data_IF_438865671897
#
_entry.id   IF_438865671897
#
_cell.length_a   1.000
_cell.length_b   1.000
_cell.length_c   1.000
_cell.angle_alpha   90.00
_cell.angle_beta   90.00
_cell.angle_gamma   90.00
#
_symmetry.space_group_name_H-M   'P 1'
#
loop_
_entity.id
_entity.type
_entity.pdbx_description
1 polymer ?
#
# COMPACT_ATOMS: atom_id res chain seq x y z
N UNK A 1 -61.05 24.24 42.90
CA UNK A 1 -60.41 24.06 42.03
C UNK A 1 -59.60 23.99 40.76
N UNK A 2 -58.27 24.54 41.09
CA UNK A 2 -57.47 25.47 39.64
C UNK A 2 -56.03 25.01 40.70
N UNK A 3 -55.48 23.65 40.30
CA UNK A 3 -54.54 23.31 40.90
C UNK A 3 -53.98 22.25 39.94
N UNK A 4 -54.58 21.75 38.89
CA UNK A 4 -54.50 20.24 38.49
C UNK A 4 -53.82 20.66 36.40
N UNK A 5 -53.86 21.52 36.24
CA UNK A 5 -53.33 22.41 34.38
C UNK A 5 -51.93 22.64 34.72
N UNK A 6 -50.81 22.90 35.55
CA UNK A 6 -49.53 23.49 35.24
C UNK A 6 -48.56 22.56 35.04
N UNK A 7 -48.65 20.93 35.39
CA UNK A 7 -47.68 20.01 35.12
C UNK A 7 -47.90 19.31 33.80
N UNK A 8 -48.43 19.53 32.81
CA UNK A 8 -48.97 18.82 31.14
C UNK A 8 -48.08 19.60 30.42
N UNK A 9 -47.43 20.90 30.77
CA UNK A 9 -46.59 21.59 29.04
C UNK A 9 -45.17 21.14 29.67
N UNK A 10 -44.40 21.31 30.61
CA UNK A 10 -43.42 20.84 30.89
C UNK A 10 -42.55 19.50 30.18
N UNK A 11 -43.60 18.79 30.38
CA UNK A 11 -42.61 17.46 29.47
C UNK A 11 -42.37 17.05 27.96
N UNK A 12 -42.56 18.32 27.50
CA UNK A 12 -42.73 17.85 25.76
C UNK A 12 -41.59 18.83 25.04
N UNK A 13 -40.82 19.53 25.49
CA UNK A 13 -40.02 20.25 24.74
C UNK A 13 -38.08 19.28 25.17
N UNK A 14 -38.08 18.68 25.46
CA UNK A 14 -36.82 18.02 26.29
C UNK A 14 -36.60 16.82 25.26
N UNK A 15 -37.16 16.38 24.31
CA UNK A 15 -37.09 15.16 23.10
C UNK A 15 -36.78 15.74 22.17
N UNK A 16 -36.07 16.83 21.98
CA UNK A 16 -35.28 17.08 20.37
C UNK A 16 -33.80 17.64 20.47
N UNK A 17 -32.94 16.73 21.13
CA UNK A 17 -31.79 17.11 21.33
C UNK A 17 -30.77 16.01 21.28
N UNK A 18 -31.06 14.80 20.61
CA UNK A 18 -30.48 13.62 20.52
C UNK A 18 -30.29 13.81 18.86
N UNK A 19 -29.51 15.16 18.53
CA UNK A 19 -28.78 14.89 17.11
C UNK A 19 -27.90 13.91 17.42
N UNK A 20 -28.44 12.87 16.03
CA UNK A 20 -27.19 11.99 15.74
C UNK A 20 -25.76 12.26 15.66
N UNK A 21 -24.71 12.41 16.20
CA UNK A 21 -23.88 12.01 15.41
C UNK A 21 -23.64 10.78 14.53
N UNK A 22 -23.75 11.46 13.17
CA UNK A 22 -23.38 10.68 12.25
C UNK A 22 -22.49 10.40 12.45
N UNK A 23 -21.66 9.14 13.26
CA UNK A 23 -19.82 8.79 13.27
C UNK A 23 -19.89 8.55 11.67
N UNK A 24 -18.71 9.75 11.00
CA UNK A 24 -18.49 9.93 9.99
C UNK A 24 -18.01 8.70 10.02
N UNK A 25 -18.17 7.69 9.40
CA UNK A 25 -17.20 6.47 9.13
C UNK A 25 -15.99 6.39 8.34
N UNK A 26 -14.82 6.27 9.39
CA UNK A 26 -13.85 6.51 8.61
C UNK A 26 -13.99 5.44 7.46
N UNK A 27 -13.79 5.87 6.14
CA UNK A 27 -13.99 5.81 4.80
C UNK A 27 -12.34 5.03 4.48
N UNK A 28 -12.45 3.78 5.16
CA UNK A 28 -11.70 2.97 5.09
C UNK A 28 -11.00 2.90 3.19
N UNK A 29 -10.02 2.87 2.85
CA UNK A 29 -9.61 2.60 1.16
C UNK A 29 -10.00 1.60 0.55
N UNK A 30 -11.05 1.30 0.06
CA UNK A 30 -11.60 0.14 -1.00
C UNK A 30 -10.49 0.20 -2.33
N UNK A 31 -10.68 -1.14 -2.69
CA UNK A 31 -9.74 -1.91 -3.81
C UNK A 31 -10.71 -1.83 -5.45
N UNK A 32 -10.20 -1.74 -6.66
CA UNK A 32 -10.94 -2.06 -7.54
C UNK A 32 -9.84 -2.68 -8.55
N UNK A 33 -10.12 -3.77 -8.52
CA UNK A 33 -9.27 -4.29 -9.83
C UNK A 33 -9.93 -4.53 -11.08
N UNK A 34 -9.40 -4.59 -12.32
CA UNK A 34 -10.12 -4.67 -13.18
C UNK A 34 -11.74 -3.89 -13.49
N UNK A 35 -12.19 -3.17 -12.40
CA UNK A 35 -13.34 -2.68 -12.51
C UNK A 35 -14.29 -3.60 -11.63
N UNK A 36 -13.65 -4.49 -10.82
CA UNK A 36 -14.62 -5.23 -9.91
C UNK A 36 -13.75 -4.61 -8.32
N UNK A 37 -14.82 -4.48 -7.51
CA UNK A 37 -14.33 -4.92 -6.11
C UNK A 37 -13.37 -5.82 -5.48
N UNK A 38 -12.13 -5.61 -4.82
CA UNK A 38 -11.56 -6.46 -4.40
C UNK A 38 -11.60 -6.32 -2.71
N UNK A 39 -12.26 -7.37 -2.04
CA UNK A 39 -12.21 -7.50 -0.97
C UNK A 39 -10.75 -8.15 -0.24
N UNK A 40 -10.60 -6.85 0.86
CA UNK A 40 -9.18 -7.30 1.70
C UNK A 40 -9.64 -7.39 3.04
N UNK A 41 -8.93 -8.63 3.94
CA UNK A 41 -9.42 -8.84 5.29
C UNK A 41 -8.89 -7.77 6.29
N UNK A 42 -7.21 -7.35 5.48
CA UNK A 42 -6.91 -6.26 6.38
C UNK A 42 -6.64 -5.24 5.67
N UNK A 43 -7.37 -3.54 6.29
CA UNK A 43 -7.50 -2.50 5.75
C UNK A 43 -5.97 -2.08 5.33
N UNK A 44 -6.20 -1.51 4.53
CA UNK A 44 -4.94 -0.28 4.13
C UNK A 44 -4.56 0.90 5.13
N UNK A 45 -3.61 0.35 5.55
CA UNK A 45 -2.97 2.35 5.86
C UNK A 45 -2.83 3.21 5.24
N UNK A 46 -2.83 4.47 6.11
CA UNK A 46 -2.03 5.33 5.39
C UNK A 46 -0.77 5.96 6.11
N UNK A 47 0.59 5.76 5.51
CA UNK A 47 1.16 6.01 6.09
C UNK A 47 2.17 7.27 5.72
N UNK A 48 2.66 8.31 5.84
CA UNK A 48 3.24 9.35 5.47
C UNK A 48 2.48 9.66 4.09
N UNK A 49 1.38 9.82 3.52
CA UNK A 49 0.66 10.25 2.24
C UNK A 49 0.64 8.69 1.51
N UNK A 50 1.33 7.28 2.09
CA UNK A 50 1.44 6.26 1.55
C UNK A 50 0.30 5.45 1.71
N UNK A 51 -0.59 4.95 0.61
CA UNK A 51 -1.07 3.64 0.73
C UNK A 51 -0.30 2.25 0.81
N UNK A 52 -0.63 1.79 2.26
CA UNK A 52 0.09 0.38 2.49
C UNK A 52 -1.14 -0.88 2.40
N UNK A 53 -0.57 -1.54 1.97
CA UNK A 53 -1.39 -3.15 1.72
C UNK A 53 -1.03 -4.32 1.64
N UNK A 54 -1.63 -5.20 2.46
CA UNK A 54 -1.25 -6.52 2.08
C UNK A 54 -0.88 -6.89 1.03
N UNK A 55 0.13 -7.57 0.70
CA UNK A 55 0.78 -7.88 -0.41
C UNK A 55 -0.10 -8.99 -1.21
N UNK A 56 0.02 -9.92 -0.14
CA UNK A 56 -1.07 -11.21 -0.48
C UNK A 56 -1.81 -11.24 -1.59
N UNK A 57 -3.39 -10.55 -0.79
CA UNK A 57 -4.84 -10.63 -1.67
C UNK A 57 -4.17 -9.77 -3.29
N UNK A 58 -3.59 -8.58 -3.32
CA UNK A 58 -2.95 -8.25 -5.06
C UNK A 58 -2.29 -9.27 -5.20
N UNK A 59 -1.39 -9.57 -5.15
CA UNK A 59 -0.69 -11.05 -5.69
C UNK A 59 -1.89 -11.73 -6.39
N UNK A 60 -2.41 -12.67 -5.24
CA UNK A 60 -3.50 -13.70 -5.96
C UNK A 60 -4.88 -13.23 -6.49
N UNK A 61 -5.06 -12.27 -6.73
CA UNK A 61 -6.01 -11.30 -7.54
C UNK A 61 -5.53 -11.06 -8.58
N UNK A 62 -4.06 -10.81 -9.14
CA UNK A 62 -3.74 -10.71 -10.07
C UNK A 62 -2.83 -12.06 -10.84
N UNK A 63 -2.32 -12.66 -10.29
CA UNK A 63 -2.11 -13.88 -10.49
C UNK A 63 -2.36 -15.26 -9.24
N UNK A 64 -3.78 -15.96 -9.76
CA UNK A 64 -4.11 -16.79 -9.30
C UNK A 64 -3.55 -18.15 -8.92
N UNK A 65 -2.55 -18.42 -9.59
CA UNK A 65 -1.52 -19.59 -9.68
C UNK A 65 0.06 -19.10 -8.95
N UNK A 66 -0.22 -17.96 -7.92
CA UNK A 66 1.06 -17.66 -7.06
C UNK A 66 1.52 -18.23 -5.87
N UNK A 67 2.84 -18.64 -5.91
CA UNK A 67 2.63 -18.95 -4.96
C UNK A 67 3.35 -18.83 -4.00
N UNK A 68 3.07 -18.52 -2.23
CA UNK A 68 3.90 -17.64 -1.62
C UNK A 68 4.38 -18.37 -0.18
N UNK A 69 6.04 -18.36 -0.35
CA UNK A 69 6.65 -19.60 1.11
C UNK A 69 6.87 -18.43 2.21
N UNK A 70 7.18 -18.20 3.30
CA UNK A 70 7.77 -17.81 4.34
C UNK A 70 9.46 -18.49 4.54
N UNK A 71 10.46 -17.77 4.60
CA UNK A 71 11.76 -18.20 4.27
C UNK A 71 12.73 -17.15 4.50
N UNK A 72 13.98 -17.71 5.16
CA UNK A 72 14.77 -16.86 5.33
C UNK A 72 14.34 -15.08 5.83
N UNK A 73 13.66 -15.08 6.79
CA UNK A 73 12.83 -14.46 7.38
C UNK A 73 12.47 -13.20 6.10
N UNK A 74 11.36 -13.51 5.21
CA UNK A 74 10.75 -12.57 4.21
C UNK A 74 9.86 -13.60 3.59
N UNK A 75 8.77 -13.10 3.20
CA UNK A 75 8.12 -13.81 1.80
C UNK A 75 8.70 -13.98 1.03
N UNK A 76 8.82 -14.87 0.24
CA UNK A 76 9.14 -15.47 -1.07
C UNK A 76 7.73 -16.04 -1.97
N UNK A 77 7.48 -14.86 -2.96
CA UNK A 77 6.34 -15.14 -4.10
C UNK A 77 6.83 -15.61 -5.39
N UNK A 78 6.38 -16.64 -5.78
CA UNK A 78 6.69 -17.15 -7.23
C UNK A 78 5.15 -17.28 -8.26
N UNK A 79 5.53 -16.65 -9.32
CA UNK A 79 4.26 -17.30 -10.48
C UNK A 79 4.94 -16.81 -11.70
N UNK A 80 4.68 -17.10 -12.78
CA UNK A 80 5.43 -16.93 -14.17
C UNK A 80 5.62 -15.68 -14.43
N UNK A 81 7.14 -15.35 -14.86
CA UNK A 81 7.75 -14.41 -14.87
C UNK A 81 7.61 -13.61 -13.82
N UNK A 82 7.42 -13.48 -12.27
CA UNK A 82 8.14 -12.89 -11.37
C UNK A 82 8.25 -13.65 -9.99
N UNK A 83 9.50 -13.48 -9.74
CA UNK A 83 9.89 -13.92 -8.35
C UNK A 83 10.01 -12.82 -7.68
N UNK A 84 9.21 -12.26 -6.24
CA UNK A 84 9.18 -11.43 -5.39
C UNK A 84 9.80 -11.62 -3.80
N UNK A 85 10.55 -10.82 -3.55
CA UNK A 85 10.96 -10.80 -1.97
C UNK A 85 10.59 -9.89 -1.06
N UNK A 86 9.98 -9.91 0.02
CA UNK A 86 9.37 -8.99 0.86
C UNK A 86 9.91 -9.26 2.30
N UNK A 87 10.90 -8.67 2.79
CA UNK A 87 11.34 -8.56 3.94
C UNK A 87 10.86 -7.08 4.74
N UNK A 88 9.86 -7.68 5.96
CA UNK A 88 9.70 -6.98 7.01
C UNK A 88 10.77 -6.20 7.50
N UNK A 89 10.36 -4.89 7.63
CA UNK A 89 11.35 -3.53 8.01
C UNK A 89 12.27 -3.11 6.89
N UNK A 90 12.66 -3.98 5.95
CA UNK A 90 13.58 -3.48 4.75
C UNK A 90 12.95 -2.31 4.24
N UNK A 91 13.95 -1.22 3.68
CA UNK A 91 13.65 0.13 2.82
C UNK A 91 13.46 -0.39 1.26
N UNK A 92 13.95 -1.39 0.89
CA UNK A 92 13.31 -2.39 -0.18
C UNK A 92 12.50 -3.42 -0.49
N UNK A 93 11.64 -3.72 -1.72
CA UNK A 93 11.39 -4.88 -1.89
C UNK A 93 12.35 -5.41 -3.10
N UNK A 94 12.53 -7.07 -3.59
CA UNK A 94 13.30 -7.25 -4.67
C UNK A 94 12.01 -7.81 -5.63
N UNK A 95 12.13 -7.66 -7.17
CA UNK A 95 11.10 -8.33 -8.13
C UNK A 95 11.80 -8.49 -8.95
N UNK A 96 12.27 -9.55 -9.10
CA UNK A 96 13.23 -10.30 -10.56
C UNK A 96 14.58 -9.52 -10.74
N UNK A 97 15.03 -9.41 -9.44
CA UNK A 97 16.47 -9.17 -9.16
C UNK A 97 16.59 -7.31 -9.52
N UNK A 98 15.50 -6.55 -9.56
CA UNK A 98 14.97 -5.20 -9.43
C UNK A 98 14.96 -5.09 -7.94
N UNK A 99 15.33 -3.96 -7.02
CA UNK A 99 15.27 -3.16 -5.95
C UNK A 99 14.30 -2.05 -5.75
N UNK A 100 13.44 -2.27 -5.13
CA UNK A 100 12.17 -1.26 -5.41
C UNK A 100 12.18 -0.50 -3.93
N UNK A 101 12.31 1.02 -4.33
CA UNK A 101 12.29 1.34 -2.20
C UNK A 101 10.74 1.46 -1.78
N UNK A 102 11.19 1.42 -0.79
CA UNK A 102 9.71 1.67 0.12
C UNK A 102 10.39 2.63 1.23
N UNK A 103 9.99 3.31 1.23
CA UNK A 103 10.06 5.33 1.57
C UNK A 103 10.00 4.43 3.35
N UNK A 104 8.95 4.10 3.58
CA UNK A 104 8.65 3.75 5.15
C UNK A 104 9.18 2.52 5.92
N UNK A 105 9.89 2.00 4.90
CA UNK A 105 9.74 0.44 5.19
C UNK A 105 8.81 -0.63 4.79
N UNK A 106 9.00 -1.61 4.68
CA UNK A 106 7.81 -2.92 4.82
C UNK A 106 7.21 -2.85 6.08
N UNK A 107 6.07 -2.60 6.52
CA UNK A 107 5.25 -2.63 7.61
C UNK A 107 4.84 -4.05 7.83
N UNK A 108 4.46 -4.17 9.02
CA UNK A 108 3.63 -5.23 9.71
C UNK A 108 2.63 -5.21 10.44
N UNK A 109 1.18 -6.19 10.04
CA UNK A 109 0.17 -5.36 10.70
C UNK A 109 -0.41 -7.24 11.19
N UNK A 110 -0.60 -7.32 12.04
CA UNK A 110 -0.78 -8.56 13.07
C UNK A 110 0.61 -9.61 12.04
N UNK A 111 -0.36 -10.41 11.28
CA UNK A 111 0.48 -12.00 10.96
C UNK A 111 0.77 -11.38 8.85
N UNK A 112 0.17 -10.06 8.39
CA UNK A 112 0.43 -10.04 7.17
C UNK A 112 1.57 -8.76 7.24
N UNK A 113 2.22 -8.85 6.00
CA UNK A 113 3.21 -7.45 5.42
C UNK A 113 2.18 -6.67 4.95
N UNK A 114 2.73 -5.80 5.08
CA UNK A 114 2.13 -4.04 4.60
C UNK A 114 3.54 -3.91 3.01
N UNK A 115 2.95 -3.22 1.97
CA UNK A 115 4.14 -2.92 1.33
C UNK A 115 2.78 -1.49 0.73
N UNK A 116 3.85 -0.65 -0.03
CA UNK A 116 3.17 0.74 -0.79
C UNK A 116 2.22 -0.08 -1.82
N UNK A 117 1.17 0.08 -2.42
CA UNK A 117 0.39 -0.42 -3.23
C UNK A 117 1.02 0.32 -4.75
N UNK A 118 1.43 1.39 -4.70
CA UNK A 118 2.30 2.01 -6.06
C UNK A 118 3.52 1.07 -6.43
N UNK A 119 4.62 0.59 -5.16
CA UNK A 119 5.73 -0.21 -5.42
C UNK A 119 5.13 -1.51 -5.44
N UNK A 120 4.10 -2.21 -5.17
CA UNK A 120 3.75 -3.31 -5.39
C UNK A 120 3.30 -3.85 -6.40
N UNK A 121 2.08 -2.34 -6.93
CA UNK A 121 1.94 -2.49 -8.45
C UNK A 121 3.01 -2.36 -9.54
N UNK A 122 3.97 -1.93 -9.55
CA UNK A 122 5.11 -1.70 -10.33
C UNK A 122 6.14 -3.03 -10.76
N UNK A 123 6.11 -3.90 -9.14
CA UNK A 123 6.44 -5.11 -9.06
C UNK A 123 5.69 -6.34 -9.67
N UNK A 124 4.31 -5.77 -10.15
CA UNK A 124 3.18 -7.19 -10.68
C UNK A 124 3.00 -6.36 -11.69
N UNK A 125 3.29 -5.63 -12.32
CA UNK A 125 3.85 -4.62 -14.14
C UNK A 125 1.43 -4.28 -13.56
N UNK A 126 1.29 -3.84 -12.72
CA UNK A 126 0.28 -3.53 -12.66
C UNK A 126 -0.57 -1.64 -12.66
N UNK A 127 -1.07 -1.37 -13.22
CA UNK A 127 -0.88 0.08 -13.11
C UNK A 127 -2.35 0.55 -11.78
N UNK A 128 -1.39 1.73 -11.08
CA UNK A 128 -2.56 1.98 -9.43
C UNK A 128 -2.69 3.55 -9.82
N UNK A 129 -4.07 3.33 -9.93
CA UNK A 129 -4.92 4.58 -10.02
C UNK A 129 -5.39 4.81 -8.63
N UNK A 130 -5.36 6.12 -7.90
CA UNK A 130 -6.06 6.95 -6.82
C UNK A 130 -7.91 7.80 -6.97
N UNK A 131 -8.78 6.96 -6.44
CA UNK A 131 -10.11 7.67 -7.01
C UNK A 131 -10.71 8.95 -5.82
N UNK A 132 -9.88 9.50 -5.90
CA UNK A 132 -10.41 10.33 -4.60
C UNK A 132 -11.92 11.04 -4.19
N UNK A 133 -12.88 10.57 -5.30
CA UNK A 133 -13.70 11.01 -5.11
C UNK A 133 -14.91 9.73 -4.76
N UNK A 134 -14.10 8.38 -4.37
CA UNK A 134 -14.77 7.19 -3.88
C UNK A 134 -13.82 6.74 -2.86
N UNK A 135 -12.67 7.48 -2.49
CA UNK A 135 -11.63 6.85 -1.86
C UNK A 135 -11.62 5.80 -1.97
N UNK A 136 -11.24 5.53 -3.39
CA UNK A 136 -10.76 3.62 -3.76
C UNK A 136 -9.38 3.77 -4.59
N UNK A 137 -8.40 3.07 -4.67
CA UNK A 137 -7.34 2.78 -5.14
C UNK A 137 -7.58 1.86 -6.35
N UNK A 138 -7.82 2.28 -7.56
CA UNK A 138 -8.19 1.72 -8.73
C UNK A 138 -6.95 0.82 -9.27
N UNK A 139 -6.87 -0.47 -9.35
CA UNK A 139 -5.98 -1.51 -10.26
C UNK A 139 -5.82 -1.89 -11.66
N UNK A 140 -5.23 -2.36 -12.01
CA UNK A 140 -5.54 -2.16 -13.62
C UNK A 140 -4.45 -3.40 -13.75
N UNK A 141 -4.52 -4.53 -14.34
CA UNK A 141 -3.84 -5.48 -14.66
C UNK A 141 -2.77 -5.38 -15.85
N UNK A 142 -1.77 -5.22 -16.21
CA UNK A 142 -0.94 -5.07 -17.43
C UNK A 142 -0.25 -6.15 -18.02
N UNK A 143 0.25 -6.15 -18.70
CA UNK A 143 0.65 -7.34 -20.13
C UNK A 143 1.75 -7.94 -19.37
N UNK A 144 2.33 -7.76 -17.93
CA UNK A 144 3.66 -8.82 -17.65
C UNK A 144 4.48 -7.81 -16.20
N UNK A 145 4.52 -9.18 -15.25
CA UNK A 145 5.41 -8.30 -14.40
C UNK A 145 6.56 -7.47 -14.88
N UNK A 146 7.57 -6.56 -13.80
CA UNK A 146 8.64 -6.29 -14.09
C UNK A 146 9.72 -7.28 -14.77
N UNK A 147 10.11 -6.43 -15.64
CA UNK A 147 11.60 -7.34 -16.43
C UNK A 147 12.15 -7.62 -15.05
N UNK A 148 13.43 -8.55 -15.57
CA UNK A 148 14.52 -8.53 -14.52
C UNK A 148 15.60 -7.74 -14.61
N UNK A 149 16.12 -7.51 -13.51
CA UNK A 149 17.17 -7.02 -13.31
C UNK A 149 18.85 -7.41 -14.07
N UNK A 150 18.65 -8.38 -14.33
CA UNK A 150 19.96 -9.13 -14.81
C UNK A 150 19.78 -8.62 -16.33
N UNK A 151 19.38 -7.76 -17.03
CA UNK A 151 19.51 -7.27 -18.40
C UNK A 151 20.63 -6.42 -18.54
N UNK A 152 21.62 -6.92 -19.36
CA UNK A 152 22.75 -6.24 -19.34
C UNK A 152 23.41 -5.01 -19.18
N UNK A 153 23.38 -4.53 -18.19
CA UNK A 153 24.14 -3.17 -18.09
C UNK A 153 25.68 -3.28 -18.85
N UNK A 154 25.81 -1.67 -18.57
CA UNK A 154 27.42 -1.47 -18.57
C UNK A 154 28.20 -1.41 -17.48
N UNK A 155 28.92 -1.90 -17.17
CA UNK A 155 29.60 -1.99 -15.80
C UNK A 155 30.48 -0.78 -15.77
N UNK A 156 31.22 0.06 -16.60
CA UNK A 156 31.61 1.19 -17.09
C UNK A 156 30.55 1.87 -16.47
N UNK A 157 29.22 2.09 -16.57
CA UNK A 157 28.53 3.32 -16.41
C UNK A 157 27.99 3.27 -15.43
N UNK A 158 27.34 2.00 -15.01
CA UNK A 158 27.41 1.68 -13.72
C UNK A 158 28.49 2.22 -12.49
N UNK A 159 29.91 1.78 -12.77
CA UNK A 159 30.64 2.70 -12.16
C UNK A 159 30.71 3.97 -11.78
N UNK A 160 30.61 4.58 -12.85
CA UNK A 160 30.94 6.09 -13.03
C UNK A 160 29.39 6.71 -12.61
N UNK A 161 28.19 5.97 -12.47
CA UNK A 161 27.28 6.92 -11.93
C UNK A 161 27.13 6.70 -10.06
N UNK A 162 27.89 5.54 -10.22
CA UNK A 162 27.82 4.89 -8.77
C UNK A 162 28.99 6.06 -7.77
N UNK A 163 29.97 6.57 -8.93
CA UNK A 163 30.98 7.47 -7.91
C UNK A 163 30.26 8.90 -8.12
N UNK A 164 29.58 9.40 -9.11
CA UNK A 164 28.92 10.05 -9.55
C UNK A 164 27.77 10.69 -7.91
N UNK A 165 27.27 9.46 -7.80
CA UNK A 165 26.67 9.52 -6.40
C UNK A 165 26.90 9.67 -5.01
N UNK A 166 28.58 9.03 -5.15
CA UNK A 166 28.89 8.88 -4.14
C UNK A 166 29.72 10.68 -3.70
N UNK A 167 29.84 11.00 -4.76
CA UNK A 167 30.15 12.67 -4.69
C UNK A 167 29.25 13.40 -4.39
N UNK A 168 28.76 13.41 -5.07
CA UNK A 168 27.03 14.30 -4.81
C UNK A 168 26.54 13.95 -3.39
N UNK A 169 26.02 12.88 -2.84
CA UNK A 169 25.50 12.34 -1.37
C UNK A 169 26.06 11.44 -0.49
N UNK A 170 27.74 11.27 -0.84
CA UNK A 170 28.01 10.68 0.25
C UNK A 170 28.23 10.61 1.81
N UNK A 171 27.73 11.95 2.18
CA UNK A 171 27.88 11.99 3.78
C UNK A 171 25.96 12.19 3.73
N UNK A 172 25.05 11.69 3.12
CA UNK A 172 23.63 11.56 3.36
C UNK A 172 23.35 10.14 3.90
N UNK A 173 22.43 10.43 4.20
CA UNK A 173 21.48 9.26 4.63
C UNK A 173 21.00 8.21 3.23
N UNK A 174 20.68 6.97 3.83
CA UNK A 174 20.19 5.99 2.39
C UNK A 174 19.32 6.78 1.47
N UNK A 175 18.50 7.29 2.30
CA UNK A 175 17.70 7.86 1.43
C UNK A 175 17.81 9.01 0.46
N UNK A 176 18.56 9.74 1.50
CA UNK A 176 19.50 10.82 0.28
C UNK A 176 20.32 10.67 -0.96
N UNK A 177 20.66 9.39 -0.84
CA UNK A 177 21.26 8.54 -1.58
C UNK A 177 20.99 8.04 -3.02
N UNK A 178 19.54 7.21 -2.14
CA UNK A 178 18.20 6.95 -3.64
C UNK A 178 17.99 8.25 -3.81
N UNK A 179 17.75 9.36 -3.52
CA UNK A 179 16.89 10.79 -3.68
C UNK A 179 17.82 11.02 -5.09
N UNK A 180 18.91 10.92 -4.89
CA UNK A 180 19.91 11.25 -5.66
C UNK A 180 20.02 10.33 -7.35
N UNK A 181 20.20 9.12 -6.63
CA UNK A 181 20.17 8.29 -7.90
C UNK A 181 19.24 7.45 -8.49
#
# INVERSE_FOLDING_TARGET
MKKRAICAALCLTLCIALGGQAAAAERGVSFILNGAVLETEIAAQVIDQTVYVSYWPIVQALYPDAAAVWANHRAEVTTEGLTLYIKPGAKYIEANGRYLYVPEGVQVQGYDILVPIRVLGRALGAYINWNGASSAVEITSGSSPIPSGTLAYQEDVVYWLSRIIYAESGNQSLDGKIAVG
#
